data_IF_951209513382
#
_entry.id   IF_951209513382
#
_cell.length_a   1.000
_cell.length_b   1.000
_cell.length_c   1.000
_cell.angle_alpha   90.00
_cell.angle_beta   90.00
_cell.angle_gamma   90.00
#
_symmetry.space_group_name_H-M   'P 1'
#
loop_
_entity.id
_entity.type
_entity.pdbx_description
1 polymer ?
#
# COMPACT_ATOMS: atom_id res chain seq x y z
N UNK A 1 -6.99 -17.46 40.43
CA UNK A 1 -8.34 -17.31 39.73
C UNK A 1 -8.14 -17.23 38.19
N UNK A 2 -8.40 -18.66 37.10
CA UNK A 2 -8.05 -18.27 36.09
C UNK A 2 -8.42 -16.51 35.50
N UNK A 3 -7.74 -15.62 34.43
CA UNK A 3 -8.71 -14.65 33.98
C UNK A 3 -10.18 -14.76 33.29
N UNK A 4 -10.71 -13.97 33.08
CA UNK A 4 -12.21 -14.53 32.40
C UNK A 4 -11.60 -14.00 30.61
N UNK A 5 -11.70 -15.35 30.04
CA UNK A 5 -11.36 -15.25 28.62
C UNK A 5 -12.83 -15.12 28.24
N UNK A 6 -12.65 -13.77 27.13
CA UNK A 6 -13.46 -13.99 26.11
C UNK A 6 -13.87 -14.94 25.08
N UNK A 7 -14.52 -16.13 24.63
CA UNK A 7 -14.81 -16.76 23.52
C UNK A 7 -14.59 -16.25 22.33
N UNK A 8 -13.38 -17.00 21.63
CA UNK A 8 -12.77 -16.62 20.48
C UNK A 8 -13.43 -17.10 19.24
N UNK A 9 -14.01 -16.73 18.36
CA UNK A 9 -14.32 -17.58 17.25
C UNK A 9 -13.46 -18.16 16.27
N UNK A 10 -13.04 -19.44 15.87
CA UNK A 10 -12.44 -20.09 14.95
C UNK A 10 -13.30 -19.94 13.95
N UNK A 11 -11.93 -19.52 12.45
CA UNK A 11 -12.91 -18.80 11.18
C UNK A 11 -12.04 -20.57 10.65
N UNK A 12 -12.89 -21.27 9.84
CA UNK A 12 -12.51 -22.45 9.19
C UNK A 12 -11.60 -22.51 8.21
N UNK A 13 -11.75 -21.07 7.56
CA UNK A 13 -11.48 -20.49 6.35
C UNK A 13 -9.61 -21.18 6.14
N UNK A 14 -9.91 -21.73 4.74
CA UNK A 14 -7.98 -21.98 4.61
C UNK A 14 -6.88 -21.55 4.22
N UNK A 15 -7.26 -19.78 4.42
CA UNK A 15 -6.10 -19.27 4.96
C UNK A 15 -5.02 -19.30 6.00
N UNK A 16 -3.73 -19.50 6.05
CA UNK A 16 -2.98 -19.63 7.46
C UNK A 16 -2.29 -18.63 7.54
N UNK A 17 -1.81 -18.62 8.54
CA UNK A 17 -1.19 -17.03 9.47
C UNK A 17 0.58 -17.32 8.68
N UNK A 18 0.90 -16.19 7.86
CA UNK A 18 2.40 -16.55 7.89
C UNK A 18 2.78 -16.17 8.75
N UNK A 19 3.83 -17.53 8.61
CA UNK A 19 5.13 -17.77 9.56
C UNK A 19 6.45 -17.29 9.42
N UNK A 20 7.12 -17.60 10.06
CA UNK A 20 8.46 -16.89 10.30
C UNK A 20 9.42 -17.38 9.26
N UNK A 21 9.62 -17.97 8.58
CA UNK A 21 9.95 -18.68 7.43
C UNK A 21 9.84 -17.77 6.23
N UNK A 22 8.19 -17.58 5.97
CA UNK A 22 8.20 -16.14 4.71
C UNK A 22 8.65 -14.72 5.23
N UNK A 23 8.88 -14.57 6.46
CA UNK A 23 9.75 -13.32 6.54
C UNK A 23 11.21 -13.61 6.53
N UNK A 24 12.36 -14.64 7.02
CA UNK A 24 13.22 -15.13 6.55
C UNK A 24 13.36 -14.77 4.78
N UNK A 25 12.65 -15.71 4.00
CA UNK A 25 12.94 -15.78 2.65
C UNK A 25 12.63 -14.45 2.08
N UNK A 26 11.88 -13.51 2.59
CA UNK A 26 12.10 -12.19 2.19
C UNK A 26 13.19 -11.45 2.47
N UNK A 27 14.12 -11.76 3.44
CA UNK A 27 15.13 -11.20 3.35
C UNK A 27 16.20 -11.38 3.12
N UNK A 28 16.08 -13.03 2.65
CA UNK A 28 17.11 -13.81 1.49
C UNK A 28 17.06 -12.81 0.27
N UNK A 29 15.25 -13.10 -0.50
CA UNK A 29 15.25 -12.16 -1.62
C UNK A 29 15.64 -10.62 -1.65
N UNK A 30 16.08 -9.98 -0.99
CA UNK A 30 16.15 -8.88 -0.52
C UNK A 30 18.19 -8.57 -0.35
N UNK A 31 18.55 -9.58 -0.05
CA UNK A 31 20.34 -9.63 -0.17
C UNK A 31 20.90 -10.04 -1.19
N UNK A 32 19.73 -10.81 -2.23
CA UNK A 32 20.11 -11.44 -3.43
C UNK A 32 19.61 -10.27 -4.74
N UNK A 33 18.90 -9.50 -4.41
CA UNK A 33 18.87 -8.22 -5.28
C UNK A 33 19.66 -6.88 -5.06
N UNK A 34 19.92 -7.18 -4.06
CA UNK A 34 21.15 -6.34 -3.67
C UNK A 34 22.64 -6.59 -4.17
N UNK A 35 22.88 -7.60 -4.95
CA UNK A 35 24.36 -8.13 -5.32
C UNK A 35 23.49 -8.14 -6.79
N UNK A 36 22.09 -8.27 -7.46
CA UNK A 36 22.01 -8.38 -8.88
C UNK A 36 21.39 -6.84 -9.64
N UNK A 37 21.16 -5.67 -8.46
CA UNK A 37 20.80 -4.87 -9.03
C UNK A 37 21.42 -3.81 -8.67
N UNK A 38 22.37 -2.82 -9.61
CA UNK A 38 23.11 -1.25 -9.29
C UNK A 38 22.65 -0.40 -8.78
N UNK A 39 21.07 -0.07 -8.49
CA UNK A 39 20.35 1.25 -8.12
C UNK A 39 19.21 0.88 -7.15
N UNK A 40 19.72 1.07 -5.62
CA UNK A 40 18.29 1.11 -4.81
C UNK A 40 17.55 2.04 -4.83
N UNK A 41 16.18 2.51 -4.47
CA UNK A 41 15.41 3.69 -4.34
C UNK A 41 14.73 2.63 -3.21
N UNK A 42 13.72 3.85 -2.57
CA UNK A 42 13.19 3.98 -1.11
C UNK A 42 12.16 5.19 -1.75
N UNK A 43 11.18 4.60 -1.86
CA UNK A 43 9.73 5.12 -2.39
C UNK A 43 8.41 5.03 -1.27
N UNK A 44 7.88 5.75 -1.54
CA UNK A 44 7.04 6.37 -0.61
C UNK A 44 5.39 6.08 -1.44
N UNK A 45 5.06 5.06 -0.54
CA UNK A 45 2.84 5.25 -1.75
C UNK A 45 1.76 6.16 -0.41
N UNK A 46 1.67 7.01 -1.01
CA UNK A 46 0.50 7.77 -0.35
C UNK A 46 -0.53 6.37 -0.82
N UNK A 47 -1.74 6.19 0.00
CA UNK A 47 -2.74 5.73 -0.66
C UNK A 47 -2.66 4.39 -1.53
N UNK A 48 -2.10 3.43 -1.19
CA UNK A 48 -1.09 1.79 -2.11
C UNK A 48 -2.67 1.45 -2.14
N UNK A 49 -2.79 0.75 -3.04
CA UNK A 49 -3.87 -0.06 -3.85
C UNK A 49 -3.62 -0.88 -4.27
N UNK A 50 -3.78 -2.50 -4.36
CA UNK A 50 -2.92 -3.56 -4.87
C UNK A 50 -3.16 -3.45 -6.66
N UNK A 51 -3.99 -3.21 -7.00
CA UNK A 51 -4.39 -3.19 -8.41
C UNK A 51 -3.69 -2.18 -8.98
N UNK A 52 -3.36 -0.63 -8.54
CA UNK A 52 -2.02 0.00 -9.55
C UNK A 52 -0.79 -0.34 -8.41
N UNK A 53 -0.17 -0.94 -7.45
CA UNK A 53 0.81 -1.17 -7.63
C UNK A 53 1.15 -2.46 -8.44
N UNK A 54 0.19 -3.60 -8.61
CA UNK A 54 0.48 -4.60 -9.59
C UNK A 54 1.06 -4.21 -11.21
N UNK A 55 0.37 -2.87 -11.73
CA UNK A 55 0.29 -2.40 -12.63
C UNK A 55 1.97 -1.97 -12.96
N UNK A 56 2.26 -0.95 -11.73
CA UNK A 56 3.56 -0.56 -11.38
C UNK A 56 4.86 -1.77 -11.61
N UNK A 57 4.23 -2.91 -11.18
CA UNK A 57 5.41 -4.08 -11.04
C UNK A 57 5.41 -4.31 -12.21
N UNK A 58 4.48 -4.81 -12.97
CA UNK A 58 4.22 -5.15 -14.37
C UNK A 58 5.17 -4.35 -15.08
N UNK A 59 4.70 -2.86 -15.10
CA UNK A 59 5.63 -1.85 -15.96
C UNK A 59 7.24 -2.02 -16.39
N UNK A 60 7.24 -2.45 -14.61
CA UNK A 60 8.67 -2.51 -14.58
C UNK A 60 9.26 -4.31 -14.49
N UNK A 61 8.67 -5.21 -14.46
CA UNK A 61 9.18 -6.39 -14.69
C UNK A 61 10.48 -7.01 -15.14
N UNK A 62 10.69 -6.52 -16.06
CA UNK A 62 11.90 -6.77 -17.14
C UNK A 62 13.12 -6.18 -16.21
N UNK A 63 13.03 -5.10 -15.97
CA UNK A 63 14.06 -4.33 -15.20
C UNK A 63 14.48 -4.14 -13.72
N UNK A 64 13.00 -4.11 -12.97
CA UNK A 64 13.32 -3.79 -11.56
C UNK A 64 12.79 -4.84 -10.35
N UNK A 65 12.87 -5.12 -9.17
CA UNK A 65 12.27 -5.80 -8.36
C UNK A 65 11.66 -4.49 -7.17
N UNK A 66 10.17 -5.25 -7.23
CA UNK A 66 9.62 -4.14 -6.03
C UNK A 66 9.27 -5.12 -4.44
N UNK A 67 9.77 -4.72 -3.50
CA UNK A 67 9.86 -5.18 -2.10
C UNK A 67 8.70 -3.96 -1.53
N UNK A 68 7.72 -4.64 -0.85
CA UNK A 68 6.56 -3.82 0.04
C UNK A 68 6.55 -4.86 1.40
N UNK A 69 6.85 -4.92 2.90
CA UNK A 69 6.86 -5.79 3.52
C UNK A 69 7.13 -4.66 4.94
N UNK A 70 7.07 -5.10 6.11
CA UNK A 70 7.66 -4.31 7.13
C UNK A 70 8.60 -3.45 7.36
N UNK A 71 8.62 -2.12 7.26
CA UNK A 71 9.58 -1.86 7.60
C UNK A 71 11.19 -2.20 8.27
N UNK A 72 10.41 -2.50 9.28
CA UNK A 72 12.14 -3.25 10.35
C UNK A 72 12.51 -4.73 9.55
N UNK A 73 12.09 -5.37 8.71
CA UNK A 73 12.40 -6.63 8.21
C UNK A 73 13.14 -6.11 7.26
N UNK A 74 12.83 -5.47 6.30
CA UNK A 74 13.63 -5.00 5.26
C UNK A 74 14.57 -4.29 5.78
N UNK A 75 14.52 -3.30 6.86
CA UNK A 75 15.84 -2.70 7.43
C UNK A 75 16.97 -4.03 8.03
N UNK A 76 16.52 -4.88 8.70
CA UNK A 76 17.09 -5.98 9.23
C UNK A 76 17.90 -6.52 7.52
N UNK A 77 17.16 -6.61 6.56
CA UNK A 77 17.37 -7.21 5.66
C UNK A 77 19.35 -6.30 5.15
N UNK A 78 18.99 -5.04 4.55
CA UNK A 78 20.02 -4.24 4.31
C UNK A 78 21.23 -3.74 5.71
N UNK A 79 20.74 -3.78 6.96
CA UNK A 79 21.29 -3.78 7.88
C UNK A 79 21.21 -2.03 8.76
N UNK A 80 20.76 -2.01 9.83
CA UNK A 80 20.48 -1.21 11.07
C UNK A 80 21.99 0.20 11.67
N UNK A 81 22.85 -0.85 11.75
CA UNK A 81 24.01 -0.57 11.91
C UNK A 81 25.00 -0.80 10.83
N UNK A 82 26.57 0.30 11.44
CA UNK A 82 27.55 0.03 9.71
C UNK A 82 28.04 -1.48 10.46
N UNK A 83 27.93 -1.82 11.68
CA UNK A 83 28.74 -3.33 12.04
C UNK A 83 27.89 -4.71 11.57
N UNK A 84 26.51 -4.36 10.73
CA UNK A 84 25.39 -4.98 10.45
C UNK A 84 24.99 -5.27 8.68
N UNK A 85 25.98 -4.36 8.40
CA UNK A 85 25.58 -3.84 6.76
C UNK A 85 25.90 -4.97 5.73
N UNK A 86 24.97 -5.41 4.98
CA UNK A 86 25.01 -6.17 4.14
C UNK A 86 26.12 -5.82 2.78
N UNK A 87 25.81 -4.42 2.41
CA UNK A 87 27.01 -3.93 1.57
C UNK A 87 27.57 -2.53 2.37
N UNK A 88 28.28 -1.80 1.98
CA UNK A 88 29.14 -0.46 2.09
C UNK A 88 27.18 0.67 2.20
N UNK A 89 27.43 1.55 3.10
CA UNK A 89 26.45 2.24 3.33
C UNK A 89 24.69 2.17 3.46
N UNK A 90 24.37 0.93 3.04
CA UNK A 90 23.09 0.78 3.60
C UNK A 90 22.76 0.92 4.27
N UNK A 91 22.99 1.00 5.86
CA UNK A 91 22.67 1.11 6.74
C UNK A 91 21.95 2.65 6.78
N UNK A 92 22.43 3.86 5.89
CA UNK A 92 21.73 5.56 5.41
C UNK A 92 20.54 4.92 4.88
N UNK A 93 20.01 3.92 4.00
CA UNK A 93 18.83 3.97 3.37
C UNK A 93 18.15 3.50 4.29
N UNK A 94 18.52 2.06 5.42
CA UNK A 94 17.61 1.35 6.60
C UNK A 94 16.95 2.40 7.23
N UNK A 95 17.85 3.91 7.46
CA UNK A 95 16.75 4.61 8.37
C UNK A 95 16.13 5.80 7.46
N UNK A 96 15.98 5.71 6.48
CA UNK A 96 15.17 6.34 5.83
C UNK A 96 13.49 5.66 5.63
N UNK A 97 13.44 4.34 6.24
CA UNK A 97 12.02 3.52 6.03
C UNK A 97 11.64 3.44 7.14
N UNK A 98 10.77 4.75 6.87
CA UNK A 98 9.62 5.52 8.01
C UNK A 98 7.92 5.52 7.13
N UNK A 99 7.31 4.96 8.12
CA UNK A 99 5.84 5.12 7.43
C UNK A 99 5.98 3.85 6.27
N UNK A 100 4.60 4.15 5.39
CA UNK A 100 4.16 3.08 4.41
C UNK A 100 5.20 3.64 3.18
N UNK A 101 6.50 2.78 3.87
CA UNK A 101 7.55 2.71 2.71
C UNK A 101 8.08 1.35 1.82
N UNK A 102 8.60 1.43 0.65
CA UNK A 102 9.17 0.04 0.06
C UNK A 102 10.69 0.08 -0.43
N UNK A 103 10.84 -1.08 -1.19
CA UNK A 103 12.45 -0.56 -1.93
C UNK A 103 12.03 -0.91 -3.04
N UNK A 104 12.85 -0.32 -3.90
CA UNK A 104 12.61 -1.06 -5.90
C UNK A 104 14.22 -0.87 -5.82
N UNK A 105 14.48 -2.50 -6.68
CA UNK A 105 15.76 -2.55 -7.14
C UNK A 105 15.93 -2.58 -8.51
N UNK A 106 16.73 -1.89 -9.24
CA UNK A 106 16.52 -1.56 -10.88
C UNK A 106 17.69 -1.54 -11.13
N UNK A 107 18.01 -1.49 -12.48
CA UNK A 107 19.26 -1.54 -13.30
C UNK A 107 19.12 -0.58 -14.31
N UNK A 108 17.97 0.13 -14.29
CA UNK A 108 17.63 1.64 -15.05
C UNK A 108 18.11 2.83 -14.22
N UNK A 109 18.49 4.13 -14.59
CA UNK A 109 19.71 5.04 -14.48
C UNK A 109 18.26 6.19 -13.75
N UNK A 110 18.27 6.59 -12.49
CA UNK A 110 17.44 7.44 -12.51
C UNK A 110 16.73 8.34 -12.87
N UNK A 111 17.50 8.71 -13.84
CA UNK A 111 16.56 9.67 -14.72
C UNK A 111 15.20 8.83 -15.65
N UNK A 112 15.63 7.97 -16.10
CA UNK A 112 14.18 6.80 -16.11
C UNK A 112 13.33 6.74 -15.11
N UNK A 113 13.48 6.55 -14.05
CA UNK A 113 12.60 5.48 -13.33
C UNK A 113 11.98 7.11 -12.88
N UNK A 114 12.89 7.78 -12.60
CA UNK A 114 11.95 9.67 -11.97
C UNK A 114 10.65 9.90 -13.36
N UNK A 115 11.18 9.83 -14.44
CA UNK A 115 10.11 9.83 -15.55
C UNK A 115 9.09 8.76 -15.75
N UNK A 116 9.04 7.94 -15.20
CA UNK A 116 8.25 6.92 -15.12
C UNK A 116 7.25 7.29 -13.99
N UNK A 117 7.76 7.51 -13.14
CA UNK A 117 7.07 7.28 -11.81
C UNK A 117 6.18 8.81 -11.81
N UNK A 118 6.67 9.73 -12.58
CA UNK A 118 5.60 10.98 -12.17
C UNK A 118 5.03 10.68 -13.24
N UNK A 119 4.58 10.10 -14.29
CA UNK A 119 4.14 9.31 -15.34
C UNK A 119 2.58 8.52 -14.65
N UNK A 120 2.96 7.80 -13.47
CA UNK A 120 2.58 7.12 -12.86
C UNK A 120 1.37 7.82 -11.72
N UNK A 121 0.34 8.72 -12.31
CA UNK A 121 -0.47 9.11 -11.57
C UNK A 121 -2.45 8.67 -12.32
N UNK A 122 -2.63 8.12 -10.78
CA UNK A 122 -3.91 7.50 -11.07
C UNK A 122 -4.92 8.35 -10.58
N UNK A 123 -6.37 8.20 -10.91
CA UNK A 123 -7.24 9.47 -10.01
C UNK A 123 -8.16 7.95 -8.97
N UNK A 124 -8.06 8.09 -7.54
CA UNK A 124 -9.21 7.21 -7.17
C UNK A 124 -9.66 7.96 -5.71
N UNK A 125 -11.00 7.10 -5.11
CA UNK A 125 -11.28 7.97 -4.49
C UNK A 125 -10.49 8.47 -3.46
N UNK A 126 -11.33 9.62 -2.42
CA UNK A 126 -10.25 10.23 -1.33
C UNK A 126 -10.84 9.34 -0.16
N UNK A 127 -9.90 8.72 0.66
CA UNK A 127 -9.82 8.80 2.39
C UNK A 127 -9.95 9.37 3.50
N UNK A 128 -10.69 9.28 4.14
CA UNK A 128 -11.33 9.84 5.38
C UNK A 128 -9.42 10.91 5.92
N UNK A 129 -9.86 11.82 6.39
CA UNK A 129 -8.39 12.64 6.68
C UNK A 129 -8.34 13.77 5.76
N UNK A 130 -8.59 13.15 3.80
CA UNK A 130 -8.17 14.02 3.30
C UNK A 130 -8.22 15.58 3.15
N UNK A 131 -7.71 16.79 2.61
CA UNK A 131 -8.05 17.95 2.19
C UNK A 131 -9.07 18.22 1.12
N UNK A 132 -9.94 18.28 0.73
CA UNK A 132 -10.73 18.38 -0.14
C UNK A 132 -10.03 19.41 -1.15
N UNK A 133 -9.98 18.26 -2.78
CA UNK A 133 -9.20 19.61 -3.63
C UNK A 133 -10.71 20.67 -4.07
N UNK A 134 -11.77 20.05 -4.20
CA UNK A 134 -12.73 20.60 -4.85
C UNK A 134 -14.00 20.65 -3.97
N UNK A 135 -14.80 21.36 -4.18
CA UNK A 135 -15.92 21.38 -3.59
C UNK A 135 -16.74 20.74 -4.36
N UNK A 136 -17.96 20.05 -3.53
CA UNK A 136 -18.36 19.03 -4.53
C UNK A 136 -20.28 19.14 -3.93
N UNK A 137 -21.11 19.46 -4.86
CA UNK A 137 -22.52 20.62 -4.58
C UNK A 137 -22.86 19.37 -5.67
N UNK A 138 -23.97 18.84 -4.42
CA UNK A 138 -24.84 17.62 -5.49
C UNK A 138 -26.24 18.77 -5.48
N UNK A 139 -26.81 18.87 -6.86
CA UNK A 139 -28.20 19.23 -6.88
C UNK A 139 -29.20 18.64 -6.81
N UNK A 140 -30.15 19.57 -6.11
CA UNK A 140 -31.70 19.32 -6.35
C UNK A 140 -32.34 18.54 -7.43
N UNK A 141 -32.51 17.21 -6.95
CA UNK A 141 -33.65 16.47 -7.80
C UNK A 141 -33.33 14.85 -7.87
N UNK A 142 -33.90 14.40 -8.34
CA UNK A 142 -33.97 12.21 -8.53
C UNK A 142 -31.93 12.29 -8.72
N UNK A 143 -31.81 11.33 -7.64
CA UNK A 143 -29.96 10.94 -7.79
C UNK A 143 -29.82 9.58 -8.46
N UNK A 144 -30.17 9.10 -9.68
CA UNK A 144 -30.82 8.36 -10.44
C UNK A 144 -28.72 7.14 -10.15
N UNK A 145 -27.98 8.02 -9.62
CA UNK A 145 -26.62 6.86 -9.66
C UNK A 145 -26.85 6.02 -8.64
N UNK A 146 -27.31 5.92 -7.81
CA UNK A 146 -27.84 5.72 -6.56
C UNK A 146 -28.75 4.46 -6.61
N UNK A 147 -28.57 3.36 -6.06
CA UNK A 147 -30.11 2.17 -5.90
C UNK A 147 -30.74 2.54 -4.59
N UNK A 148 -31.87 2.61 -4.96
CA UNK A 148 -32.76 2.81 -3.63
C UNK A 148 -32.56 2.33 -2.65
N UNK A 149 -32.18 0.77 -2.42
CA UNK A 149 -31.35 0.21 -1.13
C UNK A 149 -30.53 1.03 -0.34
N UNK A 150 -29.77 1.93 -1.41
CA UNK A 150 -28.71 2.86 -0.69
C UNK A 150 -29.40 4.49 0.03
N UNK A 151 -30.55 4.40 0.26
CA UNK A 151 -31.44 5.90 0.56
C UNK A 151 -31.14 5.35 2.08
N UNK A 152 -31.23 4.90 2.58
CA UNK A 152 -31.09 4.41 4.31
C UNK A 152 -29.91 4.71 4.71
N UNK A 153 -28.43 4.34 3.80
CA UNK A 153 -26.83 4.60 4.03
C UNK A 153 -26.81 6.39 3.85
N UNK A 154 -26.86 6.54 2.66
CA UNK A 154 -27.05 8.34 2.07
C UNK A 154 -27.97 9.24 3.21
N UNK A 155 -28.83 8.94 4.18
CA UNK A 155 -29.63 9.71 4.98
C UNK A 155 -28.83 9.36 6.44
N UNK A 156 -27.91 8.87 7.17
CA UNK A 156 -26.82 8.57 7.77
C UNK A 156 -25.86 8.98 7.28
N UNK A 157 -25.14 9.75 6.33
CA UNK A 157 -24.39 10.08 5.86
C UNK A 157 -24.41 11.71 6.04
N UNK A 158 -25.97 12.22 6.22
CA UNK A 158 -26.31 13.23 6.23
C UNK A 158 -27.06 14.18 5.23
N UNK A 159 -27.10 13.22 4.00
CA UNK A 159 -27.50 13.69 2.51
C UNK A 159 -29.25 13.58 3.05
N UNK A 160 -30.02 14.78 2.91
CA UNK A 160 -31.35 14.73 3.49
C UNK A 160 -32.16 13.91 1.77
N UNK A 161 -32.34 13.08 1.54
CA UNK A 161 -33.13 12.20 0.53
C UNK A 161 -34.20 11.60 1.34
N UNK A 162 -35.32 11.41 -0.10
CA UNK A 162 -36.19 10.88 0.55
C UNK A 162 -36.35 9.96 -1.11
N UNK A 163 -37.20 8.79 -0.80
CA UNK A 163 -37.51 7.60 -1.77
C UNK A 163 -39.22 8.16 -1.91
N UNK A 164 -39.24 8.49 -3.49
CA UNK A 164 -40.55 9.00 -4.00
C UNK A 164 -40.85 7.91 -5.55
N UNK A 165 -41.75 7.29 -5.39
CA UNK A 165 -42.31 6.28 -6.21
C UNK A 165 -41.15 5.20 -6.56
N UNK A 166 -40.37 4.74 -5.59
CA UNK A 166 -39.04 4.12 -6.54
C UNK A 166 -38.13 4.76 -7.05
N UNK A 167 -38.26 5.89 -7.04
CA UNK A 167 -36.65 6.67 -7.38
C UNK A 167 -35.83 7.49 -5.86
N UNK A 168 -35.03 7.35 -6.28
CA UNK A 168 -34.08 8.29 -5.04
C UNK A 168 -33.83 9.82 -5.45
#
# INVERSE_FOLDING_TARGET
MPRSKRDKEVSLTKVKKKTREVKEALVKEIRHSVDKYKHLFVFTIEDMRSTHFIQVRQRFKSNSRFFFGKNNVMAIALGKDASSEYAPELHKVSQRLQGQCGLMFTLLSKAKVSSILKELSTPDFARAGHIPRETITVPEGPVPQFAFSMEPQLRKLGLPTKLDKGLT
#
